data_IF_232035136047
#
_entry.id   IF_232035136047
#
_cell.length_a   1.000
_cell.length_b   1.000
_cell.length_c   1.000
_cell.angle_alpha   90.00
_cell.angle_beta   90.00
_cell.angle_gamma   90.00
#
_symmetry.space_group_name_H-M   'P 1'
#
loop_
_entity.id
_entity.type
_entity.pdbx_description
1 polymer ?
#
# COMPACT_ATOMS: atom_id res chain seq x y z
N UNK A 1 -15.71 -13.65 1.13
CA UNK A 1 -15.19 -14.22 2.68
C UNK A 1 -15.79 -15.62 2.86
N UNK A 2 -15.18 -16.36 2.52
CA UNK A 2 -15.50 -17.80 2.08
C UNK A 2 -15.26 -19.24 3.45
N UNK A 3 -15.32 -18.72 4.95
CA UNK A 3 -14.53 -18.77 5.79
C UNK A 3 -15.57 -20.28 6.06
N UNK A 4 -15.08 -21.32 6.77
CA UNK A 4 -16.02 -22.74 6.42
C UNK A 4 -16.47 -23.06 7.62
N UNK A 5 -16.37 -22.03 8.70
CA UNK A 5 -17.50 -22.27 9.98
C UNK A 5 -18.54 -21.53 9.93
N UNK A 6 -17.96 -20.03 9.60
CA UNK A 6 -18.40 -18.88 9.90
C UNK A 6 -18.89 -17.90 8.68
N UNK A 7 -18.16 -17.90 7.82
CA UNK A 7 -18.33 -17.13 6.47
C UNK A 7 -19.92 -16.99 5.71
N UNK A 8 -19.42 -15.75 5.21
CA UNK A 8 -21.23 -15.20 4.44
C UNK A 8 -21.29 -16.07 3.60
N UNK A 9 -20.24 -16.96 2.48
CA UNK A 9 -20.68 -17.60 1.80
C UNK A 9 -21.69 -18.63 2.59
N UNK A 10 -21.18 -19.45 3.60
CA UNK A 10 -22.05 -20.53 4.21
C UNK A 10 -23.00 -20.39 4.93
N UNK A 11 -23.39 -19.20 5.19
CA UNK A 11 -25.00 -18.89 5.59
C UNK A 11 -25.69 -18.38 4.42
N UNK A 12 -25.31 -18.39 3.46
CA UNK A 12 -25.83 -18.02 2.17
C UNK A 12 -26.58 -19.57 1.74
N UNK A 13 -25.76 -20.73 1.43
CA UNK A 13 -25.65 -21.87 1.03
C UNK A 13 -26.55 -22.31 2.19
N UNK A 14 -26.47 -22.07 3.03
CA UNK A 14 -27.45 -22.95 4.19
C UNK A 14 -29.00 -22.65 4.20
N UNK A 15 -29.60 -21.03 3.40
CA UNK A 15 -30.49 -20.75 3.26
C UNK A 15 -31.09 -20.97 1.76
N UNK A 16 -29.83 -20.80 0.94
CA UNK A 16 -29.84 -21.15 -0.59
C UNK A 16 -29.13 -22.36 -1.03
N UNK A 17 -29.02 -23.67 -0.31
CA UNK A 17 -28.20 -25.19 -1.21
C UNK A 17 -27.60 -24.52 -2.38
N UNK A 18 -28.60 -24.33 -3.64
CA UNK A 18 -28.06 -24.48 -4.70
C UNK A 18 -27.32 -22.90 -5.16
N UNK A 19 -27.13 -22.06 -4.05
CA UNK A 19 -26.13 -20.71 -4.16
C UNK A 19 -24.79 -21.50 -4.82
N UNK A 20 -23.83 -21.23 -5.90
CA UNK A 20 -22.86 -20.79 -6.08
C UNK A 20 -21.91 -19.63 -5.41
N UNK A 21 -20.85 -20.50 -4.58
CA UNK A 21 -19.35 -19.29 -4.01
C UNK A 21 -18.55 -19.22 -5.28
N UNK A 22 -18.16 -18.21 -5.19
CA UNK A 22 -17.19 -17.16 -6.22
C UNK A 22 -16.60 -16.91 -5.25
N UNK A 23 -14.67 -17.09 -5.35
CA UNK A 23 -14.07 -16.06 -4.49
C UNK A 23 -14.38 -14.30 -5.01
N UNK A 24 -13.53 -14.02 -4.79
CA UNK A 24 -13.51 -12.10 -4.90
C UNK A 24 -11.97 -12.04 -5.66
N UNK A 25 -12.32 -11.79 -6.64
CA UNK A 25 -10.65 -11.58 -7.33
C UNK A 25 -9.92 -10.70 -7.12
N UNK A 26 -10.29 -9.77 -6.60
CA UNK A 26 -9.90 -8.30 -5.93
C UNK A 26 -9.09 -8.94 -4.72
N UNK A 27 -9.79 -9.96 -3.97
CA UNK A 27 -9.37 -10.33 -2.49
C UNK A 27 -8.03 -11.18 -2.07
N UNK A 28 -8.48 -12.48 -3.95
CA UNK A 28 -7.08 -13.00 -4.06
C UNK A 28 -6.00 -12.03 -4.57
N UNK A 29 -6.22 -11.53 -5.33
CA UNK A 29 -5.12 -10.50 -5.63
C UNK A 29 -4.56 -10.00 -4.62
N UNK A 30 -5.63 -8.96 -3.26
CA UNK A 30 -4.74 -8.41 -2.32
C UNK A 30 -3.83 -9.61 -1.37
N UNK A 31 -4.13 -10.34 -1.00
CA UNK A 31 -3.52 -11.81 -0.16
C UNK A 31 -2.57 -12.01 -1.08
N UNK A 32 -2.46 -12.31 -2.05
CA UNK A 32 -1.08 -12.74 -3.33
C UNK A 32 -0.27 -11.51 -2.22
N UNK A 33 -0.37 -10.32 -2.84
CA UNK A 33 0.26 -8.95 -2.55
C UNK A 33 0.78 -9.02 -1.10
N UNK A 34 -0.11 -9.20 -0.35
CA UNK A 34 0.69 -9.27 1.15
C UNK A 34 1.42 -10.30 1.20
N UNK A 35 1.04 -11.25 0.77
CA UNK A 35 1.95 -12.87 1.46
C UNK A 35 3.85 -12.57 0.19
N UNK A 36 3.23 -11.84 -0.58
CA UNK A 36 4.28 -11.50 -1.06
C UNK A 36 5.30 -10.47 -0.30
N UNK A 37 4.59 -9.26 0.31
CA UNK A 37 5.35 -8.63 0.87
C UNK A 37 6.14 -8.82 2.12
N UNK A 38 5.35 -9.73 2.98
CA UNK A 38 5.99 -10.43 4.00
C UNK A 38 6.91 -11.45 3.18
N UNK A 39 7.08 -12.62 2.62
CA UNK A 39 7.90 -13.55 1.93
C UNK A 39 9.20 -12.74 2.21
N UNK A 40 9.27 -11.81 1.52
CA UNK A 40 10.30 -11.23 0.65
C UNK A 40 11.14 -9.90 1.91
N UNK A 41 12.09 -10.59 2.42
CA UNK A 41 12.57 -10.02 3.46
C UNK A 41 12.84 -8.57 3.46
N UNK A 42 13.32 -7.82 2.01
CA UNK A 42 13.76 -6.61 1.91
C UNK A 42 12.63 -6.11 1.66
N UNK A 43 11.30 -6.82 1.11
CA UNK A 43 10.03 -5.77 0.88
C UNK A 43 9.31 -5.66 2.53
N UNK A 44 9.50 -6.64 3.26
CA UNK A 44 8.84 -6.55 4.45
C UNK A 44 9.78 -5.34 4.98
N UNK A 45 11.11 -5.65 5.38
CA UNK A 45 11.57 -4.66 5.98
C UNK A 45 11.37 -2.96 5.51
N UNK A 46 11.31 -2.75 4.14
CA UNK A 46 11.15 -1.83 3.81
C UNK A 46 9.73 -1.27 4.12
N UNK A 47 8.95 -2.14 4.27
CA UNK A 47 7.41 -1.75 5.01
C UNK A 47 7.56 -1.28 5.87
N UNK A 48 8.71 -2.00 6.94
CA UNK A 48 8.32 -1.83 8.65
C UNK A 48 9.04 -0.37 8.44
N UNK A 49 10.11 0.14 7.96
CA UNK A 49 10.64 1.79 7.72
C UNK A 49 9.41 2.70 7.19
N UNK A 50 8.55 2.34 6.59
CA UNK A 50 7.58 3.15 5.88
C UNK A 50 6.65 3.45 6.42
N UNK A 51 6.31 2.26 8.20
CA UNK A 51 5.57 2.13 9.32
C UNK A 51 6.07 2.63 10.04
N UNK A 52 6.95 2.97 9.97
CA UNK A 52 7.94 3.51 11.46
C UNK A 52 7.67 5.11 10.72
N UNK A 53 8.34 5.44 9.55
CA UNK A 53 7.64 7.07 9.52
C UNK A 53 6.56 7.10 9.96
N UNK A 54 5.67 6.54 9.63
CA UNK A 54 4.00 7.37 9.84
C UNK A 54 4.28 7.08 11.21
N UNK A 55 4.60 6.11 12.17
CA UNK A 55 4.57 6.08 13.36
C UNK A 55 5.60 7.47 13.57
N UNK A 56 6.52 7.65 13.34
CA UNK A 56 7.52 8.67 14.02
C UNK A 56 6.86 10.36 13.43
N UNK A 57 6.16 10.03 12.42
CA UNK A 57 5.37 11.94 11.89
C UNK A 57 4.32 12.21 13.02
N UNK A 58 3.34 10.87 12.45
CA UNK A 58 2.11 11.02 12.65
C UNK A 58 1.84 10.75 13.89
N UNK A 59 2.24 10.31 14.84
CA UNK A 59 1.72 9.95 16.24
C UNK A 59 1.83 11.15 17.12
N UNK A 60 2.60 12.55 16.52
CA UNK A 60 2.99 13.27 17.51
C UNK A 60 2.02 14.59 16.73
N UNK A 61 1.24 15.44 17.38
CA UNK A 61 1.04 16.11 16.68
C UNK A 61 1.92 18.15 16.36
N UNK A 62 2.86 17.96 17.40
CA UNK A 62 4.51 18.46 17.08
C UNK A 62 4.96 17.99 16.24
N UNK A 63 5.25 16.63 16.06
CA UNK A 63 6.17 16.65 14.66
C UNK A 63 5.49 16.62 13.30
N UNK A 64 3.37 16.13 13.58
CA UNK A 64 2.98 16.70 12.33
C UNK A 64 3.01 18.15 11.65
N UNK A 65 3.07 18.55 13.09
CA UNK A 65 3.03 20.44 12.69
C UNK A 65 4.01 20.63 11.71
N UNK A 66 5.20 20.24 11.95
CA UNK A 66 6.90 20.58 11.88
C UNK A 66 6.45 19.83 10.20
N UNK A 67 6.14 18.72 9.81
CA UNK A 67 5.93 18.18 8.41
C UNK A 67 4.58 19.20 7.57
N UNK A 68 3.76 19.17 8.24
CA UNK A 68 2.75 20.13 7.57
C UNK A 68 3.50 21.64 7.26
N UNK A 69 4.23 22.22 7.91
CA UNK A 69 4.85 23.72 7.85
C UNK A 69 5.60 23.78 6.77
N UNK A 70 6.29 22.50 6.80
CA UNK A 70 7.47 22.09 5.56
C UNK A 70 6.56 22.09 4.18
N UNK A 71 5.39 21.46 3.57
CA UNK A 71 5.01 21.45 3.05
C UNK A 71 3.83 22.76 2.61
N UNK A 72 3.53 23.74 3.10
CA UNK A 72 3.09 24.66 3.16
C UNK A 72 4.53 25.75 2.99
N UNK A 73 5.40 25.59 3.02
CA UNK A 73 6.64 26.56 2.53
C UNK A 73 6.75 26.48 1.54
N UNK A 74 6.62 24.77 0.71
CA UNK A 74 7.16 24.68 -0.92
C UNK A 74 5.80 24.71 -1.39
N UNK A 75 4.81 25.10 -1.10
CA UNK A 75 3.69 25.77 -1.98
C UNK A 75 2.72 24.60 -2.43
N UNK A 76 3.35 23.48 -1.46
CA UNK A 76 2.13 22.21 -1.53
C UNK A 76 1.30 21.60 -0.80
N UNK A 77 0.03 21.56 -1.02
CA UNK A 77 -1.26 20.97 -0.25
C UNK A 77 -0.53 19.69 0.57
N UNK A 78 -1.29 20.45 1.91
CA UNK A 78 -0.34 19.60 3.37
C UNK A 78 -1.41 17.92 3.29
N UNK A 79 -0.90 17.23 3.69
CA UNK A 79 -1.39 15.31 3.07
C UNK A 79 -0.66 15.10 4.87
N UNK A 80 -1.35 14.16 5.27
CA UNK A 80 -0.66 13.34 6.22
C UNK A 80 0.00 11.66 5.35
N UNK A 81 0.54 11.45 6.03
CA UNK A 81 1.33 10.54 5.92
C UNK A 81 0.43 9.11 5.87
N UNK A 82 0.30 7.96 4.96
CA UNK A 82 -0.94 7.13 5.53
C UNK A 82 -0.34 5.85 6.36
N UNK A 83 -1.50 5.49 6.79
CA UNK A 83 -1.17 4.43 7.87
C UNK A 83 -1.26 2.74 7.13
N UNK A 84 -0.18 2.24 7.26
CA UNK A 84 -0.15 0.70 6.46
C UNK A 84 -1.14 0.11 7.15
N UNK A 85 -2.35 -0.57 6.29
CA UNK A 85 -3.29 -1.62 6.63
C UNK A 85 -3.70 -2.95 6.14
N UNK A 86 -3.28 -3.80 6.97
CA UNK A 86 -3.40 -5.33 6.34
C UNK A 86 -4.59 -5.78 5.76
N UNK A 87 -5.93 -4.69 5.81
CA UNK A 87 -6.97 -5.31 5.17
C UNK A 87 -7.40 -4.38 3.92
N UNK A 88 -6.71 -3.21 3.59
CA UNK A 88 -6.75 -2.15 2.68
C UNK A 88 -6.00 -1.85 1.64
N UNK A 89 -5.44 -3.06 1.36
CA UNK A 89 -4.73 -2.69 -0.20
C UNK A 89 -4.16 -1.15 -0.92
N UNK A 90 -5.41 -0.40 -1.04
CA UNK A 90 -4.68 0.94 -1.47
C UNK A 90 -4.24 1.68 -0.52
N UNK A 91 -4.28 1.40 0.45
CA UNK A 91 -3.08 1.93 1.48
C UNK A 91 -1.69 1.96 1.41
N UNK A 92 -1.18 0.61 0.95
CA UNK A 92 0.39 0.40 0.56
C UNK A 92 0.71 1.28 -0.49
N UNK A 93 -0.33 1.49 -1.65
CA UNK A 93 0.35 1.55 -2.36
C UNK A 93 0.10 3.27 -1.99
N UNK A 94 -0.81 3.74 -1.63
CA UNK A 94 -1.05 5.63 -1.11
C UNK A 94 0.11 5.83 -0.50
N UNK A 95 0.48 5.02 0.60
CA UNK A 95 1.42 5.19 1.66
C UNK A 95 2.80 5.35 1.09
N UNK A 96 2.77 4.54 -0.32
CA UNK A 96 4.34 4.72 -0.68
C UNK A 96 4.25 5.54 -1.84
N UNK A 97 3.08 6.42 -2.56
CA UNK A 97 2.69 7.20 -3.07
C UNK A 97 2.87 8.70 -2.32
N UNK A 98 2.39 8.58 -1.32
CA UNK A 98 3.01 9.62 -0.53
C UNK A 98 4.29 10.01 0.11
N UNK A 99 5.07 8.75 0.01
CA UNK A 99 5.93 8.89 0.59
C UNK A 99 7.25 9.79 -0.43
N UNK A 100 6.94 9.07 -1.69
CA UNK A 100 7.46 9.58 -3.15
C UNK A 100 7.10 11.11 -3.80
N UNK A 101 6.04 11.62 -3.49
CA UNK A 101 5.76 12.84 -3.36
C UNK A 101 6.00 13.86 -2.45
N UNK A 102 6.32 13.45 -1.20
CA UNK A 102 6.63 14.39 -0.24
C UNK A 102 8.23 13.79 0.41
N UNK A 103 8.72 12.97 -0.83
CA UNK A 103 10.19 12.89 -0.10
C UNK A 103 10.89 13.83 0.43
N UNK A 104 11.19 15.16 0.08
CA UNK A 104 12.05 16.20 -0.01
C UNK A 104 11.64 16.46 1.88
N UNK A 105 9.86 16.58 1.87
CA UNK A 105 9.90 17.56 2.95
C UNK A 105 9.43 16.34 4.42
N UNK A 106 9.76 15.09 3.75
CA UNK A 106 9.93 13.73 4.97
C UNK A 106 11.54 14.30 5.35
N UNK A 107 12.20 14.46 4.17
CA UNK A 107 14.06 14.61 4.82
C UNK A 107 14.11 15.79 5.46
N UNK A 108 13.70 17.00 5.51
CA UNK A 108 13.76 18.14 5.77
C UNK A 108 12.87 17.76 7.27
N UNK A 109 11.54 17.13 7.81
CA UNK A 109 11.11 17.35 8.63
C UNK A 109 11.61 16.10 9.89
N UNK A 110 12.87 14.62 9.39
CA UNK A 110 13.08 14.23 10.14
C UNK A 110 15.01 14.89 10.70
N UNK A 111 15.53 15.83 9.63
CA UNK A 111 16.17 16.52 9.72
C UNK A 111 16.13 17.53 11.42
N UNK A 112 14.91 18.50 10.73
CA UNK A 112 14.45 19.41 11.78
C UNK A 112 13.59 18.90 12.96
N UNK A 113 13.63 17.62 13.53
CA UNK A 113 12.58 17.27 14.91
C UNK A 113 14.18 16.72 15.72
N UNK A 114 15.63 16.54 14.80
CA UNK A 114 16.64 16.28 15.69
C UNK A 114 16.89 15.37 16.98
N UNK A 115 15.89 14.39 16.80
CA UNK A 115 15.66 13.45 17.64
C UNK A 115 17.12 11.98 17.58
N UNK A 116 17.36 11.24 18.21
CA UNK A 116 18.03 9.80 17.97
C UNK A 116 17.53 9.09 17.07
N UNK A 117 15.83 9.26 16.86
CA UNK A 117 14.92 8.40 16.00
C UNK A 117 15.00 9.02 14.86
N UNK A 118 14.77 10.19 14.93
CA UNK A 118 15.08 10.70 13.59
C UNK A 118 16.04 10.79 12.75
N UNK A 119 16.97 11.09 13.43
CA UNK A 119 18.83 10.41 12.86
C UNK A 119 18.43 9.46 12.39
N UNK A 120 18.28 8.22 12.85
CA UNK A 120 17.93 7.20 12.26
C UNK A 120 17.51 6.92 10.95
N UNK A 121 16.18 6.97 10.88
CA UNK A 121 14.95 7.22 10.06
C UNK A 121 15.66 7.87 8.86
N UNK A 122 16.18 8.90 9.17
CA UNK A 122 16.92 9.97 8.21
C UNK A 122 17.72 9.05 7.54
N UNK A 123 18.88 8.66 7.74
CA UNK A 123 19.87 7.90 7.39
C UNK A 123 19.52 6.68 6.53
N UNK A 124 18.48 5.76 6.94
CA UNK A 124 17.74 4.39 6.50
C UNK A 124 17.03 4.69 5.67
N UNK A 125 16.15 6.07 5.13
CA UNK A 125 15.33 6.12 3.83
C UNK A 125 16.58 6.91 3.06
N UNK A 126 17.66 7.25 3.42
CA UNK A 126 18.60 8.03 2.60
C UNK A 126 19.37 6.95 1.78
N UNK A 127 19.44 5.63 2.30
CA UNK A 127 19.48 4.26 1.71
C UNK A 127 19.65 4.12 0.62
N UNK A 128 20.18 3.66 -0.56
CA UNK A 128 19.97 3.37 -2.20
C UNK A 128 18.86 2.29 -1.52
N UNK A 129 18.71 0.82 -0.79
CA UNK A 129 17.92 -0.07 -0.84
C UNK A 129 16.28 0.50 -0.07
N UNK A 130 16.49 1.28 0.91
CA UNK A 130 15.09 2.10 0.78
C UNK A 130 14.70 2.68 -0.49
N UNK A 131 15.07 3.51 -0.84
CA UNK A 131 14.86 3.99 -2.39
C UNK A 131 14.23 3.02 -3.50
N UNK A 132 15.13 1.75 -3.62
CA UNK A 132 15.15 1.12 -4.56
C UNK A 132 14.08 0.11 -4.28
N UNK A 133 13.82 -0.63 -3.23
CA UNK A 133 12.44 -1.44 -2.57
C UNK A 133 11.32 -0.34 -2.77
N UNK A 134 11.29 0.92 -2.23
CA UNK A 134 10.02 1.35 -2.22
C UNK A 134 9.80 2.12 -3.67
N UNK A 135 10.27 2.26 -4.74
CA UNK A 135 10.07 2.61 -6.23
C UNK A 135 9.71 1.09 -7.06
N UNK A 136 10.72 0.25 -6.96
CA UNK A 136 10.31 -1.27 -7.57
C UNK A 136 8.71 -1.56 -6.55
N UNK A 137 8.54 -1.19 -5.58
CA UNK A 137 7.30 -1.28 -4.98
C UNK A 137 6.16 -0.70 -5.46
N UNK A 138 6.26 0.78 -5.80
CA UNK A 138 5.52 1.29 -6.39
C UNK A 138 4.61 1.10 -7.72
N UNK A 139 6.08 0.58 -8.21
CA UNK A 139 5.41 -0.07 -10.11
C UNK A 139 4.50 -1.07 -9.82
N UNK A 140 4.60 -2.10 -9.00
CA UNK A 140 3.97 -3.04 -8.87
C UNK A 140 2.65 -2.86 -8.00
N UNK A 141 2.25 -2.00 -7.47
CA UNK A 141 1.71 -1.60 -6.58
C UNK A 141 0.74 -0.87 -7.55
N UNK A 142 1.00 -0.03 -8.34
CA UNK A 142 0.39 0.52 -9.51
C UNK A 142 -0.25 0.05 -10.56
N UNK A 143 0.28 -0.97 -11.02
CA UNK A 143 0.03 -2.09 -12.34
C UNK A 143 -1.23 -2.95 -11.71
N UNK A 144 -1.24 -3.22 -10.08
CA UNK A 144 -1.81 -3.96 -9.71
C UNK A 144 -3.07 -3.11 -9.39
N UNK A 145 -3.22 -1.68 -8.87
CA UNK A 145 -3.98 -1.09 -7.71
C UNK A 145 -5.72 -0.71 -9.83
N UNK A 146 -4.59 -0.43 -10.61
CA UNK A 146 -5.64 -0.66 -11.83
C UNK A 146 -6.04 -2.11 -11.96
N UNK A 147 -5.83 -3.56 -11.92
CA UNK A 147 -5.97 -4.45 -11.69
C UNK A 147 -7.40 -4.14 -11.17
N UNK A 148 -6.96 -4.06 -9.48
CA UNK A 148 -8.15 -3.87 -8.75
C UNK A 148 -8.98 -3.28 -8.95
N UNK A 149 -9.37 -1.89 -9.20
CA UNK A 149 -10.18 -1.22 -9.62
C UNK A 149 -10.95 -1.51 -10.92
N UNK A 150 -10.22 -2.26 -11.59
CA UNK A 150 -10.73 -2.86 -12.97
C UNK A 150 -12.12 -3.53 -12.15
N UNK A 151 -11.37 -4.67 -11.55
CA UNK A 151 -12.31 -5.87 -10.64
C UNK A 151 -13.66 -5.52 -10.34
N UNK A 152 -13.69 -4.17 -9.80
CA UNK A 152 -14.37 -3.56 -8.81
C UNK A 152 -15.51 -2.82 -9.72
N UNK A 153 -15.05 -2.87 -10.72
CA UNK A 153 -16.23 -2.05 -11.68
C UNK A 153 -17.85 -3.20 -12.00
N UNK A 154 -18.81 -2.70 -12.14
CA UNK A 154 -20.27 -2.96 -12.09
C UNK A 154 -20.34 -4.25 -13.04
N UNK A 155 -19.79 -3.24 -14.46
CA UNK A 155 -20.03 -3.61 -15.67
C UNK A 155 -19.05 -4.68 -16.03
N UNK A 156 -18.33 -5.69 -15.76
CA UNK A 156 -17.37 -6.22 -16.37
C UNK A 156 -17.85 -7.45 -16.52
N UNK A 157 -17.41 -7.96 -17.68
CA UNK A 157 -17.94 -9.60 -18.04
C UNK A 157 -16.45 -10.42 -17.52
N UNK A 158 -16.69 -11.49 -17.33
CA UNK A 158 -15.45 -12.85 -16.90
C UNK A 158 -14.04 -12.75 -17.80
N UNK A 159 -15.00 -12.64 -19.51
CA UNK A 159 -13.87 -12.75 -19.99
C UNK A 159 -12.80 -11.26 -20.20
N UNK A 160 -13.35 -10.09 -20.02
CA UNK A 160 -12.72 -8.87 -19.62
C UNK A 160 -11.91 -8.89 -18.34
N UNK A 161 -12.26 -9.51 -16.88
CA UNK A 161 -12.16 -9.79 -16.15
C UNK A 161 -10.40 -10.24 -16.26
N UNK A 162 -10.72 -11.47 -17.14
CA UNK A 162 -9.44 -12.80 -17.49
C UNK A 162 -8.94 -11.83 -18.39
N UNK A 163 -9.12 -11.48 -19.53
CA UNK A 163 -7.80 -9.98 -20.30
C UNK A 163 -7.08 -9.11 -19.69
N UNK A 164 -8.07 -8.33 -18.84
CA UNK A 164 -7.55 -7.44 -17.80
C UNK A 164 -5.92 -7.94 -16.85
N UNK A 165 -6.00 -9.14 -15.99
CA UNK A 165 -5.43 -10.22 -15.72
C UNK A 165 -4.13 -10.40 -16.54
N UNK A 166 -4.05 -10.38 -18.06
CA UNK A 166 -3.25 -11.38 -18.55
C UNK A 166 -2.61 -9.87 -18.82
N UNK A 167 -3.00 -8.62 -19.53
CA UNK A 167 -2.51 -7.21 -19.24
C UNK A 167 -1.70 -7.16 -18.24
N UNK A 168 -1.89 -7.32 -17.12
CA UNK A 168 -1.75 -6.88 -15.80
C UNK A 168 -0.28 -8.04 -15.41
N UNK A 169 -0.50 -8.98 -16.15
CA UNK A 169 0.86 -10.24 -15.84
C UNK A 169 1.99 -9.73 -16.66
N UNK A 170 1.19 -9.35 -18.57
CA UNK A 170 2.48 -9.03 -19.25
C UNK A 170 3.12 -7.86 -18.81
N UNK A 171 2.28 -6.64 -18.08
CA UNK A 171 2.91 -5.41 -17.83
C UNK A 171 4.15 -5.96 -16.50
N UNK A 172 3.94 -6.51 -15.61
CA UNK A 172 4.92 -6.81 -14.74
C UNK A 172 5.89 -7.96 -14.68
N UNK A 173 5.96 -8.08 -16.25
CA UNK A 173 7.15 -9.57 -16.97
C UNK A 173 8.08 -8.16 -17.35
N UNK A 174 7.45 -6.76 -17.47
CA UNK A 174 8.50 -5.75 -18.39
C UNK A 174 8.66 -5.25 -17.30
N UNK A 175 8.78 -4.91 -16.05
CA UNK A 175 9.69 -4.34 -15.45
C UNK A 175 10.49 -4.34 -15.05
#
# INVERSE_FOLDING_TARGET
>A
MGGEHKGVANRFIQVVPTALYVHCNGHALNLCLVDISEAVVHIRNNFGIVKSLYNFIEASPKRHKVFEDLQKESGIVSIFLKQLSNTRWTCRYESLKVIFNRYSEILSALDLIETGNSFILLQVIKNFDFVFHTYMMSEIYLSTHILSKFLQCANISLTDALAQVKITIDSLQTL
#
